data_IF_050404479916
#
_entry.id   IF_050404479916
#
_cell.length_a   1.000
_cell.length_b   1.000
_cell.length_c   1.000
_cell.angle_alpha   90.00
_cell.angle_beta   90.00
_cell.angle_gamma   90.00
#
_symmetry.space_group_name_H-M   'P 1'
#
loop_
_entity.id
_entity.type
_entity.pdbx_description
1 polymer ?
#
# COMPACT_ATOMS: atom_id res chain seq x y z
N UNK A 1 1.73 13.79 12.45
CA UNK A 1 1.28 14.47 10.79
C UNK A 1 2.39 14.60 9.96
N UNK A 2 3.47 14.37 10.02
CA UNK A 2 4.71 14.54 8.62
C UNK A 2 4.47 13.09 7.96
N UNK A 3 4.28 11.99 8.47
CA UNK A 3 4.05 10.72 7.81
C UNK A 3 2.72 10.94 6.25
N UNK A 4 1.66 11.90 6.60
CA UNK A 4 0.47 11.69 6.54
C UNK A 4 0.95 12.48 5.08
N UNK A 5 1.21 13.69 5.34
CA UNK A 5 1.84 15.10 4.01
C UNK A 5 2.30 14.69 3.27
N UNK A 6 3.70 13.51 3.84
CA UNK A 6 4.67 13.21 2.93
C UNK A 6 3.88 11.90 1.90
N UNK A 7 3.06 11.21 2.62
CA UNK A 7 2.04 9.93 1.59
C UNK A 7 1.38 10.67 0.69
N UNK A 8 0.70 11.43 0.82
CA UNK A 8 -0.11 12.57 -0.30
C UNK A 8 0.44 12.85 -0.95
N UNK A 9 2.07 13.86 -0.61
CA UNK A 9 2.86 14.00 -2.08
C UNK A 9 3.52 13.01 -2.38
N UNK A 10 3.99 12.02 -2.30
CA UNK A 10 4.26 10.57 -2.88
C UNK A 10 3.26 10.05 -3.92
N UNK A 11 1.47 9.95 -2.97
CA UNK A 11 0.42 9.21 -3.83
C UNK A 11 0.28 10.17 -4.86
N UNK A 12 0.58 11.77 -5.05
CA UNK A 12 0.73 12.40 -6.47
C UNK A 12 2.09 12.12 -7.38
N UNK A 13 2.85 11.90 -7.02
CA UNK A 13 4.38 11.56 -7.64
C UNK A 13 4.04 10.31 -8.42
N UNK A 14 3.55 9.27 -7.76
CA UNK A 14 3.90 7.65 -8.00
C UNK A 14 2.50 7.64 -8.73
N UNK A 15 2.15 7.48 -10.06
CA UNK A 15 0.69 7.64 -10.73
C UNK A 15 1.05 6.17 -11.66
N UNK A 16 0.38 5.28 -11.26
CA UNK A 16 -0.12 3.95 -11.23
C UNK A 16 0.08 2.98 -10.22
N UNK A 17 0.41 3.08 -9.11
CA UNK A 17 0.96 2.58 -8.29
C UNK A 17 -0.10 1.62 -7.90
N UNK A 18 -0.20 0.44 -7.80
CA UNK A 18 -1.71 -0.44 -7.67
C UNK A 18 -2.09 -0.47 -6.34
N UNK A 19 -1.21 -0.42 -5.63
CA UNK A 19 -1.74 -0.61 -4.22
C UNK A 19 -1.04 0.39 -2.83
N UNK A 20 -1.00 0.86 -2.05
CA UNK A 20 -0.62 1.46 -0.96
C UNK A 20 -0.91 0.84 0.40
N UNK A 21 -0.27 0.27 0.99
CA UNK A 21 0.21 -0.88 2.02
C UNK A 21 0.84 -0.42 3.34
N UNK A 22 0.43 0.19 4.17
CA UNK A 22 0.64 0.35 5.77
C UNK A 22 1.20 -0.58 6.56
N UNK A 23 1.96 -0.35 7.16
CA UNK A 23 2.22 -1.71 7.97
C UNK A 23 3.38 -0.65 9.38
N UNK A 24 2.69 -1.06 10.14
CA UNK A 24 3.05 -0.60 12.18
C UNK A 24 3.98 -1.95 12.65
N UNK A 25 3.44 -3.44 11.77
CA UNK A 25 4.84 -4.25 12.36
C UNK A 25 5.09 -4.87 11.16
N UNK A 26 6.16 -5.64 11.26
CA UNK A 26 6.75 -6.11 10.26
C UNK A 26 6.26 -7.46 9.48
N UNK A 27 5.20 -8.21 9.94
CA UNK A 27 4.36 -9.19 9.70
C UNK A 27 3.53 -8.60 8.73
N UNK A 28 3.00 -7.58 8.79
CA UNK A 28 2.01 -6.64 8.15
C UNK A 28 2.72 -6.34 6.78
N UNK A 29 3.85 -5.99 6.36
CA UNK A 29 4.70 -5.64 5.59
C UNK A 29 5.61 -6.70 4.61
N UNK A 30 5.22 -8.47 5.39
CA UNK A 30 5.44 -9.50 4.86
C UNK A 30 5.39 -10.24 3.37
N UNK A 31 5.99 -10.82 2.77
CA UNK A 31 5.46 -10.85 1.61
C UNK A 31 3.57 -11.56 0.89
N UNK A 32 3.75 -12.79 2.33
CA UNK A 32 2.45 -13.42 1.86
C UNK A 32 1.25 -12.28 2.58
N UNK A 33 1.67 -11.45 3.31
CA UNK A 33 0.56 -10.56 3.71
C UNK A 33 0.07 -9.41 2.67
N UNK A 34 1.25 -9.33 2.10
CA UNK A 34 1.31 -8.24 0.96
C UNK A 34 0.27 -8.88 -0.47
N UNK A 35 0.72 -10.21 -0.50
CA UNK A 35 0.41 -10.69 -1.92
C UNK A 35 -0.91 -11.50 -1.62
N UNK A 36 -1.71 -11.45 -0.30
CA UNK A 36 -2.79 -11.44 -0.21
C UNK A 36 -3.88 -10.54 -0.46
N UNK A 37 -2.99 -8.80 0.46
CA UNK A 37 -4.38 -7.92 0.20
C UNK A 37 -4.26 -7.31 -1.23
N UNK A 38 -2.99 -7.42 -1.99
CA UNK A 38 -3.11 -6.83 -3.49
C UNK A 38 -4.16 -7.73 -3.98
N UNK A 39 -3.92 -9.62 -4.12
CA UNK A 39 -5.03 -10.46 -4.64
C UNK A 39 -6.01 -9.97 -4.46
N UNK A 40 -6.55 -9.57 -3.37
CA UNK A 40 -7.78 -8.99 -3.37
C UNK A 40 -8.68 -8.28 -3.78
N UNK A 41 -7.85 -7.25 -3.76
CA UNK A 41 -8.36 -6.13 -5.12
C UNK A 41 -8.25 -6.29 -6.51
N UNK A 42 -7.20 -7.16 -7.24
CA UNK A 42 -7.65 -7.82 -8.26
C UNK A 42 -8.57 -8.17 -8.81
N UNK A 43 -9.45 -8.84 -8.48
CA UNK A 43 -10.79 -9.76 -8.76
C UNK A 43 -12.10 -9.27 -8.60
N UNK A 44 -12.39 -8.08 -8.67
CA UNK A 44 -13.58 -7.06 -8.56
C UNK A 44 -14.13 -6.63 -9.70
N UNK A 45 -14.18 -6.80 -10.57
CA UNK A 45 -14.53 -6.64 -11.64
C UNK A 45 -15.43 -7.64 -12.73
#
# INVERSE_FOLDING_TARGET
MVYASSKDALRRALNGVAADIQGTDFSEVAYESVLERVSRGAGSH
#
